data_IF_997439287008
#
_entry.id   IF_997439287008
#
_cell.length_a   1.000
_cell.length_b   1.000
_cell.length_c   1.000
_cell.angle_alpha   90.00
_cell.angle_beta   90.00
_cell.angle_gamma   90.00
#
_symmetry.space_group_name_H-M   'P 1'
#
loop_
_entity.id
_entity.type
_entity.pdbx_description
1 polymer ?
#
# COMPACT_ATOMS: atom_id res chain seq x y z
N UNK A 1 -21.22 -7.75 7.84
CA UNK A 1 -20.14 -7.57 8.46
C UNK A 1 -19.31 -7.81 7.41
N UNK A 2 -18.77 -6.45 6.51
CA UNK A 2 -17.57 -6.73 5.56
C UNK A 2 -16.15 -6.86 6.15
N UNK A 3 -15.69 -8.03 5.70
CA UNK A 3 -14.10 -8.42 5.68
C UNK A 3 -13.27 -7.30 5.28
N UNK A 4 -12.71 -6.21 5.82
CA UNK A 4 -11.27 -5.61 5.48
C UNK A 4 -10.01 -6.81 5.08
N UNK A 5 -10.29 -6.90 3.56
CA UNK A 5 -8.76 -8.01 3.39
C UNK A 5 -8.14 -7.13 2.99
N UNK A 6 -7.23 -6.57 3.86
CA UNK A 6 -5.72 -5.28 3.55
C UNK A 6 -4.57 -6.79 2.95
N UNK A 7 -4.73 -6.73 1.55
CA UNK A 7 -3.73 -7.13 1.00
C UNK A 7 -2.22 -6.76 1.35
N UNK A 8 -1.56 -6.90 2.35
CA UNK A 8 0.12 -6.51 2.61
C UNK A 8 0.54 -7.21 1.73
N UNK A 9 1.15 -7.03 0.71
CA UNK A 9 1.99 -7.58 -0.72
C UNK A 9 3.28 -8.10 0.24
N UNK A 10 3.91 -8.75 0.31
CA UNK A 10 4.96 -9.39 1.32
C UNK A 10 6.38 -9.33 -0.06
N UNK A 11 7.02 -8.40 -0.16
CA UNK A 11 8.05 -9.09 -1.18
C UNK A 11 8.95 -10.06 -0.98
N UNK A 12 9.05 -10.88 -2.14
CA UNK A 12 9.01 -12.19 -2.02
C UNK A 12 11.16 -11.74 -1.98
N UNK A 13 11.54 -12.28 -1.16
CA UNK A 13 12.93 -12.36 -1.25
C UNK A 13 13.18 -13.71 -1.79
N UNK A 14 14.15 -13.30 -2.72
CA UNK A 14 14.42 -14.75 -4.00
C UNK A 14 16.00 -15.49 -3.31
N UNK A 15 15.58 -16.74 -3.37
CA UNK A 15 16.40 -17.75 -2.81
C UNK A 15 18.22 -17.58 -3.41
N UNK A 16 18.65 -18.05 -2.52
CA UNK A 16 20.07 -18.96 -1.94
C UNK A 16 19.96 -20.04 -1.56
N UNK A 17 20.19 -20.73 -2.14
CA UNK A 17 19.72 -22.34 -1.93
C UNK A 17 20.99 -22.37 -1.47
N UNK A 18 22.08 -22.55 -0.37
CA UNK A 18 23.70 -23.00 -0.13
C UNK A 18 23.11 -24.48 0.94
N UNK A 19 23.33 -25.63 0.33
CA UNK A 19 22.69 -27.02 1.22
C UNK A 19 24.37 -26.77 2.54
N UNK A 20 23.53 -26.27 3.60
CA UNK A 20 24.32 -26.24 4.70
C UNK A 20 23.00 -25.75 5.97
N UNK A 21 23.29 -26.88 6.88
CA UNK A 21 22.04 -26.62 7.66
C UNK A 21 22.02 -25.39 8.56
N UNK A 22 21.65 -24.24 8.18
CA UNK A 22 21.41 -23.45 8.82
C UNK A 22 20.43 -23.26 9.74
N UNK A 23 20.79 -23.23 11.04
CA UNK A 23 19.71 -23.10 12.21
C UNK A 23 19.06 -21.95 11.44
N UNK A 24 18.04 -22.30 11.07
CA UNK A 24 16.93 -21.56 11.04
C UNK A 24 16.61 -20.25 12.07
N UNK A 25 16.56 -18.95 12.60
CA UNK A 25 16.61 -18.14 13.39
C UNK A 25 15.10 -18.47 13.78
N UNK A 26 14.85 -18.24 15.52
CA UNK A 26 13.72 -17.94 15.57
C UNK A 26 12.26 -16.97 15.58
N UNK A 27 13.18 -16.40 14.36
CA UNK A 27 12.49 -14.97 13.95
C UNK A 27 11.78 -15.29 12.24
N UNK A 28 13.24 -15.70 11.88
CA UNK A 28 12.57 -16.50 10.62
C UNK A 28 11.43 -17.51 10.61
N UNK A 29 11.15 -18.31 11.82
CA UNK A 29 10.09 -19.20 11.81
C UNK A 29 8.94 -18.41 12.45
N UNK A 30 8.87 -17.62 13.06
CA UNK A 30 7.73 -16.49 13.33
C UNK A 30 7.75 -16.27 12.03
N UNK A 31 8.10 -15.66 11.15
CA UNK A 31 7.85 -15.05 9.68
C UNK A 31 7.36 -15.66 8.95
N UNK A 32 7.71 -17.07 8.95
CA UNK A 32 7.13 -18.34 7.95
C UNK A 32 5.71 -18.24 8.80
N UNK A 33 5.62 -18.41 9.55
CA UNK A 33 4.09 -19.27 9.97
C UNK A 33 3.26 -17.81 10.35
N UNK A 34 3.46 -16.82 9.75
CA UNK A 34 2.68 -15.37 9.76
C UNK A 34 2.59 -15.52 8.44
N UNK A 35 3.46 -15.90 7.58
CA UNK A 35 3.23 -16.06 6.21
C UNK A 35 1.93 -17.00 5.76
N UNK A 36 1.95 -18.26 6.30
CA UNK A 36 0.66 -18.92 6.36
C UNK A 36 -0.17 -18.98 7.13
N UNK A 37 -0.48 -17.83 7.94
CA UNK A 37 -1.40 -17.26 8.52
C UNK A 37 -2.22 -17.99 9.96
N UNK A 38 -0.39 -18.67 10.66
CA UNK A 38 -0.56 -19.48 11.80
C UNK A 38 -0.26 -18.56 12.50
N UNK A 39 -0.98 -17.28 13.01
CA UNK A 39 -0.81 -16.26 13.67
C UNK A 39 -0.38 -16.48 15.06
N UNK A 40 -1.36 -17.63 15.85
CA UNK A 40 -0.46 -17.91 17.14
C UNK A 40 0.41 -18.98 17.21
N UNK A 41 0.87 -19.84 16.52
CA UNK A 41 2.54 -20.26 16.03
C UNK A 41 3.59 -18.93 16.02
N UNK A 42 2.85 -18.16 15.41
CA UNK A 42 3.82 -17.18 15.16
C UNK A 42 4.09 -16.20 16.57
N UNK A 43 3.62 -15.93 16.90
CA UNK A 43 3.70 -15.52 18.03
C UNK A 43 4.01 -16.23 19.20
N UNK A 44 4.14 -17.49 18.82
CA UNK A 44 4.72 -18.28 19.89
C UNK A 44 6.22 -18.08 19.69
N UNK A 45 6.49 -18.47 18.56
CA UNK A 45 8.16 -17.75 18.10
C UNK A 45 8.48 -16.82 17.96
N UNK A 46 7.93 -15.61 17.68
CA UNK A 46 7.87 -14.49 17.85
C UNK A 46 8.45 -13.88 19.76
N UNK A 47 7.92 -14.52 20.16
CA UNK A 47 8.22 -14.61 21.89
C UNK A 47 9.47 -15.30 22.52
N UNK A 48 8.92 -16.33 21.60
CA UNK A 48 11.20 -17.24 21.86
C UNK A 48 12.01 -16.31 21.78
N UNK A 49 12.13 -15.58 20.50
CA UNK A 49 13.31 -14.58 19.40
C UNK A 49 13.20 -13.51 20.83
N UNK A 50 12.38 -13.03 21.18
CA UNK A 50 12.39 -12.11 22.12
C UNK A 50 13.02 -12.55 23.88
N UNK A 51 13.11 -13.60 23.80
CA UNK A 51 13.27 -14.19 25.22
C UNK A 51 14.89 -14.51 25.04
N UNK A 52 15.47 -14.96 23.68
CA UNK A 52 16.60 -15.21 23.21
C UNK A 52 17.48 -13.17 23.36
N UNK A 53 17.16 -12.52 23.43
CA UNK A 53 17.71 -11.38 23.20
C UNK A 53 17.84 -10.93 21.93
N UNK A 54 17.72 -11.57 20.75
CA UNK A 54 18.09 -10.98 19.78
C UNK A 54 17.00 -10.71 18.54
N UNK A 55 17.15 -9.54 17.59
CA UNK A 55 16.05 -8.86 16.85
C UNK A 55 14.86 -8.60 17.58
N UNK A 56 14.84 -8.19 18.77
CA UNK A 56 13.68 -7.81 19.61
C UNK A 56 12.91 -7.00 19.23
N UNK A 57 12.92 -5.79 18.41
CA UNK A 57 11.84 -5.03 18.18
C UNK A 57 11.39 -5.19 16.58
N UNK A 58 12.10 -6.63 15.96
CA UNK A 58 11.24 -7.13 14.84
C UNK A 58 10.58 -8.44 15.02
N UNK A 59 11.05 -8.73 16.24
CA UNK A 59 9.94 -9.80 16.77
C UNK A 59 8.68 -9.38 17.56
N UNK A 60 8.83 -7.86 18.46
CA UNK A 60 7.68 -7.13 18.84
C UNK A 60 6.72 -6.70 17.88
N UNK A 61 7.49 -6.02 16.37
CA UNK A 61 6.74 -6.03 15.40
C UNK A 61 5.92 -6.80 14.82
N UNK A 62 5.95 -8.09 14.95
CA UNK A 62 5.74 -9.05 14.40
C UNK A 62 4.65 -9.59 15.51
N UNK A 63 4.47 -9.57 16.32
CA UNK A 63 3.73 -9.84 17.60
C UNK A 63 2.59 -8.99 17.67
N UNK A 64 2.98 -7.67 17.42
CA UNK A 64 2.17 -6.63 16.76
C UNK A 64 1.18 -6.73 15.72
N UNK A 65 1.64 -7.62 14.86
CA UNK A 65 0.99 -7.52 13.45
C UNK A 65 -0.17 -9.28 13.99
N UNK A 66 0.63 -10.23 14.28
CA UNK A 66 -0.12 -11.70 14.72
C UNK A 66 -1.28 -10.84 15.12
N UNK A 67 -1.77 -10.23 17.05
CA UNK A 67 -2.54 -9.61 17.59
C UNK A 67 -3.60 -8.70 16.73
N UNK A 68 -2.76 -7.68 15.87
CA UNK A 68 -3.53 -6.95 14.63
C UNK A 68 -4.67 -8.44 14.09
N UNK A 69 -4.29 -9.33 13.60
CA UNK A 69 -4.88 -10.27 12.81
C UNK A 69 -5.84 -10.80 13.80
N UNK A 70 -5.34 -11.46 14.55
CA UNK A 70 -6.41 -11.97 15.82
C UNK A 70 -7.25 -11.04 16.57
N UNK A 71 -7.39 -9.68 16.18
CA UNK A 71 -8.69 -8.21 16.23
C UNK A 71 -7.99 -7.76 18.13
N UNK A 72 -7.24 -8.14 18.45
CA UNK A 72 -6.61 -7.88 19.48
C UNK A 72 -6.06 -6.50 19.68
N UNK A 73 -6.54 -5.41 19.43
CA UNK A 73 -5.85 -4.38 18.91
C UNK A 73 -5.33 -3.75 19.65
N UNK A 74 -5.91 -3.51 21.26
CA UNK A 74 -5.23 -3.01 22.29
C UNK A 74 -3.61 -3.35 22.50
N UNK A 75 -3.40 -4.83 22.43
CA UNK A 75 -2.51 -5.69 22.64
C UNK A 75 -1.55 -5.44 21.29
N UNK A 76 -2.10 -5.31 20.43
CA UNK A 76 -1.22 -4.82 19.16
C UNK A 76 -0.55 -3.88 19.12
N UNK A 77 -1.60 -2.82 19.40
CA UNK A 77 -1.28 -1.10 20.17
C UNK A 77 0.39 -1.74 20.73
N UNK A 78 -0.09 -2.18 22.08
CA UNK A 78 1.34 -2.00 23.17
C UNK A 78 2.73 -2.87 22.12
N UNK A 79 2.43 -3.97 21.10
CA UNK A 79 3.33 -3.84 20.84
C UNK A 79 3.87 -2.96 19.72
N UNK A 80 3.23 -2.82 18.85
CA UNK A 80 3.75 -1.49 18.18
C UNK A 80 4.60 -0.30 18.56
N UNK A 81 4.11 -0.04 19.88
CA UNK A 81 4.76 0.63 20.64
C UNK A 81 5.84 0.74 21.22
N UNK A 82 6.47 -0.68 21.46
CA UNK A 82 8.05 -1.19 21.74
C UNK A 82 8.59 -1.47 20.68
N UNK A 83 7.90 -1.77 19.54
CA UNK A 83 9.15 -1.85 18.23
C UNK A 83 9.39 -0.56 17.55
N UNK A 84 8.29 0.11 17.73
CA UNK A 84 8.63 1.63 17.44
C UNK A 84 9.86 2.40 18.01
N UNK A 85 10.56 1.97 18.86
CA UNK A 85 11.60 2.27 19.63
C UNK A 85 12.79 1.26 19.13
N UNK A 86 12.62 0.66 18.31
CA UNK A 86 14.03 0.20 17.37
C UNK A 86 14.50 1.17 16.37
N UNK A 87 16.13 1.18 16.77
CA UNK A 87 17.34 1.93 16.30
C UNK A 87 17.02 1.56 14.34
N UNK A 88 16.44 0.09 14.18
CA UNK A 88 16.15 -0.22 12.77
C UNK A 88 15.05 0.58 12.53
N UNK A 89 15.35 1.74 11.43
CA UNK A 89 14.41 2.58 10.68
C UNK A 89 13.29 1.99 10.18
N UNK A 90 13.44 0.97 9.64
CA UNK A 90 12.28 0.49 8.84
C UNK A 90 11.48 0.23 10.08
N UNK A 91 11.76 -0.89 11.09
CA UNK A 91 11.03 -1.39 12.18
C UNK A 91 9.96 -0.09 12.44
N UNK A 92 11.18 0.74 13.02
CA UNK A 92 10.60 2.01 14.02
C UNK A 92 9.27 2.32 12.80
N UNK A 93 9.88 2.50 11.50
CA UNK A 93 8.62 3.46 10.58
C UNK A 93 7.24 2.65 10.01
N UNK A 94 7.89 1.03 10.28
CA UNK A 94 6.24 0.21 9.98
C UNK A 94 5.82 0.23 10.88
N UNK A 95 6.09 0.23 12.56
CA UNK A 95 5.43 0.42 13.77
C UNK A 95 5.23 1.65 14.14
N UNK A 96 5.55 2.79 13.84
CA UNK A 96 4.41 3.85 13.67
C UNK A 96 3.61 4.34 12.61
N UNK A 97 3.76 3.22 11.71
CA UNK A 97 2.50 3.70 10.34
C UNK A 97 1.31 2.67 11.04
N UNK A 98 1.58 1.49 11.30
CA UNK A 98 0.38 0.87 12.41
C UNK A 98 -0.18 1.21 13.13
N UNK A 99 0.52 2.17 14.22
CA UNK A 99 -0.08 2.72 15.19
C UNK A 99 -0.82 4.15 14.61
N UNK A 100 -0.44 4.47 13.61
CA UNK A 100 -1.30 5.37 12.45
C UNK A 100 -2.47 4.87 11.81
N UNK A 101 -2.49 3.33 11.70
CA UNK A 101 -3.59 2.56 10.90
C UNK A 101 -4.46 2.34 12.37
N UNK A 102 -4.38 2.23 13.45
CA UNK A 102 -5.07 1.97 14.93
C UNK A 102 -5.78 2.93 15.09
N UNK A 103 -4.86 4.37 15.19
CA UNK A 103 -5.51 5.79 15.44
C UNK A 103 -6.75 5.93 14.39
N UNK A 104 -6.36 5.77 13.23
CA UNK A 104 -7.43 5.87 11.96
C UNK A 104 -9.05 5.00 12.14
N UNK A 105 -8.68 3.60 12.72
CA UNK A 105 -9.63 3.36 12.81
C UNK A 105 -10.60 3.35 14.36
N UNK A 106 -9.86 4.21 14.84
CA UNK A 106 -10.63 4.40 16.26
C UNK A 106 -11.09 5.81 16.12
N UNK A 107 -11.22 6.51 14.51
CA UNK A 107 -11.72 7.70 14.33
C UNK A 107 -10.58 8.98 15.02
N UNK A 108 -9.30 8.45 15.61
CA UNK A 108 -8.51 9.57 16.00
C UNK A 108 -7.31 10.17 14.57
N UNK A 109 -8.06 10.66 14.12
CA UNK A 109 -7.49 11.66 12.74
C UNK A 109 -6.40 12.19 13.16
N UNK A 110 -6.27 12.71 13.95
CA UNK A 110 -5.20 13.50 14.20
C UNK A 110 -4.26 12.90 14.70
N UNK A 111 -4.23 11.98 16.07
CA UNK A 111 -3.19 11.08 16.22
C UNK A 111 -2.93 10.38 14.97
N UNK A 112 -3.51 9.89 14.11
CA UNK A 112 -3.30 9.35 12.90
C UNK A 112 -2.14 9.58 11.86
N UNK A 113 -2.76 10.95 11.75
CA UNK A 113 -1.94 12.12 10.49
C UNK A 113 -0.24 12.10 11.31
N UNK A 114 -0.18 12.57 12.63
CA UNK A 114 0.99 12.48 13.20
C UNK A 114 2.07 11.45 13.15
N UNK A 115 0.81 10.48 13.01
CA UNK A 115 1.60 8.79 13.35
C UNK A 115 1.92 8.23 12.00
N UNK A 116 1.64 8.69 10.72
CA UNK A 116 1.85 8.81 9.30
C UNK A 116 3.14 9.69 9.21
N UNK A 117 2.70 11.00 9.51
CA UNK A 117 4.23 11.56 9.31
C UNK A 117 5.69 11.25 9.86
N UNK A 118 5.23 10.77 10.93
CA UNK A 118 6.79 10.36 11.71
C UNK A 118 7.17 9.15 11.30
N UNK A 119 6.14 8.53 10.70
CA UNK A 119 7.12 6.86 10.44
C UNK A 119 7.13 7.29 8.97
N UNK A 120 6.64 7.96 8.02
CA UNK A 120 7.43 8.75 7.01
C UNK A 120 9.04 9.06 6.64
N UNK A 121 9.24 9.69 7.54
CA UNK A 121 10.75 9.69 7.86
C UNK A 121 11.44 8.58 7.70
N UNK A 122 11.00 7.76 8.41
CA UNK A 122 11.90 6.17 8.49
C UNK A 122 11.63 5.29 7.54
N UNK A 123 10.76 5.39 6.69
CA UNK A 123 10.29 4.33 5.76
C UNK A 123 10.97 5.09 4.16
N UNK A 124 11.40 3.88 3.03
CA UNK A 124 11.76 4.35 2.18
C UNK A 124 10.88 3.53 1.00
N UNK A 125 11.09 4.37 -0.14
CA UNK A 125 9.84 3.53 -1.16
C UNK A 125 8.48 4.22 -1.22
N UNK A 126 7.92 2.99 -1.81
CA UNK A 126 6.33 3.00 -1.78
C UNK A 126 5.96 3.10 0.01
N UNK A 127 5.91 2.50 0.51
CA UNK A 127 6.02 2.48 2.44
C UNK A 127 5.92 4.17 2.53
N UNK A 128 6.82 4.77 2.12
CA UNK A 128 7.03 5.91 2.54
C UNK A 128 5.75 6.71 1.70
N UNK A 129 5.78 7.10 0.54
CA UNK A 129 4.66 7.21 -0.35
C UNK A 129 3.54 7.17 -0.08
N UNK A 130 2.81 5.95 0.83
CA UNK A 130 2.08 5.57 1.73
C UNK A 130 1.54 6.61 2.94
N UNK A 131 3.18 6.68 3.41
CA UNK A 131 2.87 7.52 4.66
C UNK A 131 2.63 8.86 4.67
N UNK A 132 3.21 9.20 3.69
CA UNK A 132 3.14 10.77 3.07
C UNK A 132 1.19 11.39 3.01
N UNK A 133 0.96 9.99 2.23
CA UNK A 133 0.06 10.38 1.82
C UNK A 133 -1.17 10.34 2.78
N UNK A 134 -0.93 9.41 3.42
CA UNK A 134 -1.84 9.03 5.11
C UNK A 134 -1.53 10.47 6.06
N UNK A 135 -0.50 10.36 6.11
CA UNK A 135 -0.81 12.05 6.81
C UNK A 135 -1.12 13.48 6.35
N UNK A 136 -1.40 13.67 5.45
CA UNK A 136 -2.25 14.68 4.84
C UNK A 136 -1.23 15.48 4.07
N UNK A 137 0.34 14.92 4.24
CA UNK A 137 1.24 15.41 3.39
C UNK A 137 0.84 15.89 1.66
N UNK A 138 1.43 16.87 1.26
CA UNK A 138 1.49 17.09 -0.21
C UNK A 138 1.65 15.28 -0.86
N UNK A 139 0.58 14.96 -0.98
CA UNK A 139 0.76 13.80 -2.15
C UNK A 139 1.78 14.93 -3.15
N UNK A 140 3.56 13.87 -3.67
CA UNK A 140 3.63 14.05 -4.60
C UNK A 140 2.83 14.02 -5.40
N UNK A 141 2.32 15.29 -6.12
CA UNK A 141 0.57 15.04 -6.97
C UNK A 141 1.09 14.13 -8.37
N UNK A 142 1.56 12.97 -8.24
CA UNK A 142 1.07 12.11 -9.57
C UNK A 142 -0.66 11.97 -9.13
N UNK A 143 -1.14 12.60 -10.23
CA UNK A 143 -2.80 13.00 -10.23
C UNK A 143 -2.39 11.52 -11.22
N UNK A 144 -2.97 10.24 -10.80
CA UNK A 144 -3.19 9.54 -11.66
C UNK A 144 -4.04 9.11 -11.93
N UNK A 145 -4.38 8.67 -13.26
CA UNK A 145 -5.55 8.39 -13.99
C UNK A 145 -5.96 7.06 -14.56
N UNK A 146 -6.97 6.90 -15.26
CA UNK A 146 -7.11 5.53 -16.21
C UNK A 146 -7.32 6.20 -17.78
N UNK A 147 -6.16 6.22 -18.70
CA UNK A 147 -6.52 6.05 -20.05
C UNK A 147 -6.60 5.06 -20.74
N UNK A 148 -7.88 5.44 -21.63
CA UNK A 148 -8.35 4.58 -22.41
C UNK A 148 -7.66 4.59 -23.81
N UNK A 149 -7.60 6.03 -24.27
CA UNK A 149 -6.81 5.30 -25.51
C UNK A 149 -5.77 6.50 -26.00
N UNK A 150 -5.24 7.01 -26.73
CA UNK A 150 -4.65 7.89 -27.27
C UNK A 150 -4.58 8.03 -28.97
N UNK A 151 -5.17 8.81 -29.53
CA UNK A 151 -6.01 9.40 -30.61
C UNK A 151 -5.10 10.52 -31.32
N UNK A 152 -4.91 10.28 -33.04
CA UNK A 152 -3.73 11.44 -33.79
C UNK A 152 -5.49 12.54 -34.10
N UNK A 153 -6.39 11.83 -33.89
CA UNK A 153 -7.56 12.87 -34.03
C UNK A 153 -8.21 13.22 -33.15
N UNK A 154 -8.81 14.27 -33.08
CA UNK A 154 -9.69 14.97 -31.67
C UNK A 154 -10.83 14.17 -31.14
N UNK A 155 -11.58 14.01 -32.63
CA UNK A 155 -13.35 13.73 -33.30
C UNK A 155 -12.83 12.63 -32.70
N UNK A 156 -11.71 11.32 -33.06
CA UNK A 156 -11.92 9.83 -32.73
C UNK A 156 -11.51 10.18 -31.37
N UNK A 157 -11.16 10.48 -30.66
CA UNK A 157 -11.15 11.26 -29.13
C UNK A 157 -12.33 11.09 -28.39
N UNK A 158 -12.80 12.17 -28.98
CA UNK A 158 -14.52 12.34 -28.40
C UNK A 158 -15.52 11.59 -28.49
N UNK A 159 -15.53 10.96 -29.67
CA UNK A 159 -16.16 9.60 -29.69
C UNK A 159 -16.39 8.21 -29.05
N UNK A 160 -14.84 8.53 -28.68
CA UNK A 160 -14.49 7.21 -27.36
C UNK A 160 -15.04 7.80 -26.09
N UNK A 161 -14.85 8.46 -26.12
CA UNK A 161 -15.44 9.77 -24.74
C UNK A 161 -16.88 9.12 -24.53
N UNK A 162 -17.50 8.97 -25.73
CA UNK A 162 -19.19 9.06 -26.05
C UNK A 162 -19.71 7.67 -25.64
N UNK A 163 -18.35 6.70 -25.77
CA UNK A 163 -18.82 5.24 -26.43
C UNK A 163 -18.22 4.56 -24.68
N UNK A 164 -17.22 5.51 -23.45
CA UNK A 164 -17.02 5.01 -22.65
C UNK A 164 -18.00 5.41 -21.34
N UNK A 165 -18.96 6.12 -21.42
CA UNK A 165 -19.90 6.92 -20.77
C UNK A 165 -20.85 6.08 -19.82
N UNK A 166 -21.46 4.81 -20.80
CA UNK A 166 -21.91 4.33 -19.28
C UNK A 166 -21.04 3.58 -19.11
N UNK A 167 -20.25 3.06 -19.30
CA UNK A 167 -18.93 1.85 -18.39
C UNK A 167 -18.46 2.57 -17.52
N UNK A 168 -18.63 4.06 -17.70
CA UNK A 168 -17.62 5.22 -16.54
C UNK A 168 -18.50 5.45 -15.24
N UNK A 169 -19.67 5.56 -15.60
CA UNK A 169 -21.01 5.67 -14.97
C UNK A 169 -21.36 4.23 -13.72
N UNK A 170 -21.35 3.07 -14.75
CA UNK A 170 -21.45 1.82 -13.65
C UNK A 170 -20.25 2.02 -12.90
N UNK A 171 -19.08 2.42 -13.03
CA UNK A 171 -17.93 1.98 -12.23
C UNK A 171 -17.81 3.12 -10.86
N UNK A 172 -18.59 3.98 -11.32
CA UNK A 172 -18.70 5.06 -10.49
C UNK A 172 -17.66 6.33 -10.79
N UNK A 173 -17.06 6.21 -11.54
CA UNK A 173 -15.49 7.03 -12.73
C UNK A 173 -16.68 7.99 -13.43
N UNK A 174 -16.08 9.12 -12.95
CA UNK A 174 -16.67 10.70 -13.16
C UNK A 174 -16.52 10.54 -14.90
N UNK A 175 -16.93 11.77 -15.43
CA UNK A 175 -16.90 11.84 -17.12
C UNK A 175 -15.32 11.79 -17.38
N UNK A 176 -14.90 11.20 -18.25
CA UNK A 176 -14.19 11.03 -19.34
C UNK A 176 -13.60 12.52 -19.90
N UNK A 177 -12.18 13.07 -19.93
CA UNK A 177 -11.64 13.84 -20.77
C UNK A 177 -10.85 13.98 -21.47
N UNK A 178 -10.39 14.73 -22.62
CA UNK A 178 -9.14 14.56 -23.41
C UNK A 178 -8.25 15.46 -22.73
N UNK A 179 -6.94 15.07 -22.82
CA UNK A 179 -5.11 15.76 -22.43
C UNK A 179 -4.66 15.70 -23.89
N UNK A 180 -4.36 16.93 -24.63
CA UNK A 180 -3.35 17.15 -25.26
C UNK A 180 -1.89 17.16 -24.87
N UNK A 181 -1.27 16.03 -25.68
CA UNK A 181 0.10 15.86 -25.86
C UNK A 181 0.94 16.10 -26.77
N UNK A 182 2.29 16.92 -26.79
CA UNK A 182 2.89 17.01 -27.63
C UNK A 182 4.05 15.85 -27.48
N UNK A 183 4.51 14.75 -28.56
CA UNK A 183 5.34 13.89 -28.49
C UNK A 183 6.62 14.94 -29.46
N UNK A 184 8.02 14.57 -28.62
CA UNK A 184 9.82 14.95 -29.10
C UNK A 184 8.96 14.81 -30.18
N UNK A 185 8.63 14.30 -31.25
CA UNK A 185 8.39 14.21 -32.75
C UNK A 185 7.36 15.08 -33.37
N UNK A 186 7.14 16.72 -32.40
CA UNK A 186 5.93 17.72 -32.62
C UNK A 186 4.68 16.79 -33.28
N UNK A 187 4.36 15.78 -32.91
CA UNK A 187 2.85 15.44 -33.22
C UNK A 187 2.32 15.01 -31.88
N UNK A 188 1.06 16.12 -32.33
CA UNK A 188 0.09 16.14 -30.75
C UNK A 188 -0.84 14.83 -30.96
N UNK A 189 -1.24 14.40 -29.74
CA UNK A 189 -1.79 13.03 -29.28
C UNK A 189 -2.94 13.60 -28.77
N UNK A 190 -3.92 13.00 -28.63
CA UNK A 190 -5.29 13.08 -27.67
C UNK A 190 -5.49 12.15 -26.86
N UNK A 191 -5.11 12.08 -25.63
CA UNK A 191 -5.57 10.86 -24.41
C UNK A 191 -6.71 11.32 -23.73
N UNK A 192 -7.16 9.99 -23.46
CA UNK A 192 -9.04 9.80 -23.33
C UNK A 192 -8.79 9.51 -22.21
N UNK A 193 -8.73 9.81 -21.10
CA UNK A 193 -8.55 9.94 -19.57
C UNK A 193 -9.63 9.80 -18.40
N UNK A 194 -9.91 9.10 -17.75
CA UNK A 194 -11.07 9.80 -16.73
C UNK A 194 -10.46 8.89 -15.37
N UNK A 195 -11.23 9.47 -13.93
CA UNK A 195 -11.19 9.42 -12.42
C UNK A 195 -9.69 10.11 -12.40
N UNK A 196 -9.86 10.93 -11.41
CA UNK A 196 -8.30 11.05 -10.69
C UNK A 196 -8.47 10.37 -9.43
N UNK A 197 -6.82 9.89 -9.61
CA UNK A 197 -6.73 8.87 -8.07
C UNK A 197 -5.57 9.11 -7.36
N UNK A 198 -5.17 8.92 -6.14
CA UNK A 198 -4.14 9.72 -5.75
C UNK A 198 -2.89 8.96 -4.92
N UNK A 199 -2.96 7.70 -6.06
CA UNK A 199 -2.12 6.46 -6.31
C UNK A 199 -2.12 5.45 -7.39
N UNK A 200 -0.77 4.65 -7.98
CA UNK A 200 -1.14 4.07 -8.47
C UNK A 200 -2.21 2.96 -8.23
N UNK A 201 -1.85 2.48 -7.07
CA UNK A 201 -2.42 1.32 -6.55
C UNK A 201 -4.41 1.89 -6.45
N UNK A 202 -4.77 2.90 -6.35
CA UNK A 202 -5.79 3.47 -5.91
C UNK A 202 -6.47 2.92 -7.72
N UNK A 203 -5.76 4.27 -8.54
CA UNK A 203 -6.25 3.61 -10.07
C UNK A 203 -6.29 2.46 -10.61
N UNK A 204 -5.25 1.18 -9.86
CA UNK A 204 -5.27 0.02 -10.17
C UNK A 204 -6.47 -1.02 -10.07
N UNK A 205 -6.69 -0.55 -8.68
CA UNK A 205 -8.11 -1.18 -7.86
C UNK A 205 -9.32 -0.89 -8.39
N UNK A 206 -9.30 0.32 -9.10
CA UNK A 206 -10.51 0.73 -9.54
C UNK A 206 -10.83 -0.27 -10.42
N UNK A 207 -9.37 0.35 -11.56
CA UNK A 207 -9.61 -1.17 -13.00
C UNK A 207 -9.70 -2.23 -12.61
N UNK A 208 -9.46 -2.93 -12.05
CA UNK A 208 -9.32 -4.45 -11.68
C UNK A 208 -10.69 -4.85 -11.46
N UNK A 209 -11.39 -3.77 -10.47
CA UNK A 209 -12.33 -3.94 -9.55
C UNK A 209 -14.10 -4.06 -10.38
N UNK A 210 -13.75 -3.18 -11.31
CA UNK A 210 -14.63 -2.41 -12.46
C UNK A 210 -14.71 -3.21 -14.05
N UNK A 211 -15.52 -3.71 -14.55
CA UNK A 211 -15.55 -4.23 -15.58
C UNK A 211 -15.60 -3.27 -16.99
N UNK A 212 -14.21 -1.96 -16.61
CA UNK A 212 -14.14 -1.63 -17.89
C UNK A 212 -13.31 -1.77 -18.99
N UNK A 213 -13.50 -1.14 -20.08
CA UNK A 213 -12.98 -1.41 -21.02
C UNK A 213 -11.46 -0.88 -21.30
N UNK A 214 -10.55 -1.39 -22.17
CA UNK A 214 -8.90 -1.90 -21.26
C UNK A 214 -8.48 -0.12 -21.52
N UNK A 215 -7.77 -0.13 -20.32
CA UNK A 215 -7.55 0.78 -19.90
C UNK A 215 -6.11 0.91 -19.31
N UNK A 216 -4.97 1.57 -19.26
CA UNK A 216 -3.62 1.92 -18.54
C UNK A 216 -3.87 3.23 -17.50
N UNK A 217 -3.08 2.52 -16.54
CA UNK A 217 -3.01 3.99 -15.39
C UNK A 217 -2.06 4.59 -15.45
N UNK A 218 -2.07 5.91 -15.98
CA UNK A 218 -1.16 7.09 -16.61
C UNK A 218 -1.24 8.07 -15.56
N UNK A 219 -0.08 8.67 -15.32
CA UNK A 219 -0.37 9.75 -14.61
C UNK A 219 -0.77 11.25 -15.20
N UNK A 220 -1.35 12.00 -14.23
CA UNK A 220 -1.50 13.51 -14.81
C UNK A 220 -0.48 14.31 -15.54
N UNK A 221 0.04 14.99 -16.78
CA UNK A 221 1.40 15.78 -16.67
C UNK A 221 0.54 16.83 -15.76
#
# INVERSE_FOLDING_TARGET
>A
MRTISAAITLLALSQLFACGETKTSTLNHALQEYSNNQWLMSEMWAKKTIENEKDIHEAQYLMGLCEFQLQNIDSSKSWFMKAAKSENAEVKGKSTAMLGIIASSKGDYQTAKLAFSNASTNLIGIDKQIAEERSGGKSISNNFTLQFGAYRNRANAEKAIISLENSLQNAGIGTAWITEERSNSGRTMYLVQAGHFRSRNSASLQRDRTNLPQCIVAVIP
#
